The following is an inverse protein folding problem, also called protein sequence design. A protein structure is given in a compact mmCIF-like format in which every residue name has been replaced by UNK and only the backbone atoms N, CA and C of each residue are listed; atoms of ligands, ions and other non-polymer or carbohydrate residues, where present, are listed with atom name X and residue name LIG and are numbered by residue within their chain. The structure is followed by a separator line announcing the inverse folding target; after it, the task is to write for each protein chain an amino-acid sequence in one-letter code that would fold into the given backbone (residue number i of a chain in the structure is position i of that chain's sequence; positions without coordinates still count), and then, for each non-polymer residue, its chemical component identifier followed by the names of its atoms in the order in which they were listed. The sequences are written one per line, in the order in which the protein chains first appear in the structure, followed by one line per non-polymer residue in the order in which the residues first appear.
data_IF_783981805269
#
_entry.id   IF_783981805269
#
_cell.length_a   1.000
_cell.length_b   1.000
_cell.length_c   1.000
_cell.angle_alpha   90.00
_cell.angle_beta   90.00
_cell.angle_gamma   90.00
#
_symmetry.space_group_name_H-M   'P 1'
#
loop_
_entity.id
_entity.type
_entity.pdbx_description
1 polymer ?
#
# COMPACT_ATOMS: atom_id res chain seq x y z
N UNK A 1 -6.15 -5.51 6.77
CA UNK A 1 -6.37 -4.71 8.11
C UNK A 1 -7.24 -3.56 7.55
N UNK A 2 -8.59 -3.91 7.17
CA UNK A 2 -10.02 -3.40 7.69
C UNK A 2 -10.65 -3.53 8.98
N UNK A 3 -11.17 -2.13 9.06
CA UNK A 3 -11.38 -1.97 10.71
C UNK A 3 -11.74 -3.27 11.50
N UNK A 4 -11.58 -3.56 12.25
CA UNK A 4 -11.68 -4.58 13.49
C UNK A 4 -12.15 -3.72 14.58
N UNK A 5 -12.42 -2.39 14.71
CA UNK A 5 -12.53 -1.42 15.83
C UNK A 5 -14.03 -1.37 16.25
N UNK A 6 -14.90 -1.47 15.14
CA UNK A 6 -16.34 -1.48 15.09
C UNK A 6 -17.23 -2.53 15.43
N UNK A 7 -16.65 -3.72 15.54
CA UNK A 7 -17.44 -4.86 15.64
C UNK A 7 -17.57 -5.37 16.97
N UNK A 8 -18.97 -5.76 17.32
CA UNK A 8 -19.37 -6.17 18.71
C UNK A 8 -18.40 -6.86 19.14
N UNK A 9 -17.92 -7.23 20.43
CA UNK A 9 -17.39 -7.90 20.98
C UNK A 9 -17.21 -9.57 21.02
N UNK A 10 -18.77 -10.32 20.94
CA UNK A 10 -18.97 -11.37 20.50
C UNK A 10 -18.53 -11.91 19.34
N UNK A 11 -19.33 -11.10 18.17
CA UNK A 11 -18.13 -10.99 16.69
C UNK A 11 -17.08 -10.98 16.60
N UNK A 12 -15.76 -9.98 17.04
CA UNK A 12 -14.78 -10.00 17.21
C UNK A 12 -14.11 -11.20 17.81
N UNK A 13 -14.83 -11.84 18.94
CA UNK A 13 -14.33 -13.31 19.54
C UNK A 13 -14.75 -14.59 18.57
N UNK A 14 -15.61 -14.29 18.15
CA UNK A 14 -15.63 -15.29 16.81
C UNK A 14 -14.90 -15.37 15.66
N UNK A 15 -14.63 -14.10 14.95
CA UNK A 15 -13.96 -13.92 14.02
C UNK A 15 -12.16 -14.19 14.56
N UNK A 16 -11.86 -14.03 16.12
CA UNK A 16 -10.52 -14.47 15.83
C UNK A 16 -10.66 -15.73 16.66
N UNK A 17 -11.51 -16.67 16.81
CA UNK A 17 -11.90 -17.68 16.86
C UNK A 17 -12.10 -18.69 15.74
N UNK A 18 -11.60 -18.08 14.56
CA UNK A 18 -11.72 -19.25 13.46
C UNK A 18 -9.99 -18.99 12.63
N UNK A 19 -9.07 -19.56 13.88
CA UNK A 19 -7.44 -19.47 13.43
C UNK A 19 -6.85 -20.46 12.06
N UNK A 20 -7.97 -21.28 11.43
CA UNK A 20 -6.92 -21.71 10.35
C UNK A 20 -7.72 -21.39 9.31
N UNK A 21 -9.21 -21.35 8.78
CA UNK A 21 -9.32 -21.47 7.77
C UNK A 21 -8.95 -19.43 6.99
N UNK A 22 -8.87 -18.86 7.56
CA UNK A 22 -8.84 -17.82 7.47
C UNK A 22 -7.23 -17.08 7.05
N UNK A 23 -6.46 -18.21 7.72
CA UNK A 23 -4.99 -18.11 7.76
C UNK A 23 -4.54 -18.62 6.56
N UNK A 24 -5.20 -19.88 6.44
CA UNK A 24 -4.99 -20.94 4.71
C UNK A 24 -5.82 -19.91 3.84
N UNK A 25 -6.54 -19.71 3.72
CA UNK A 25 -6.93 -18.67 2.64
C UNK A 25 -6.10 -17.70 2.39
N UNK A 26 -5.62 -16.76 3.53
CA UNK A 26 -5.06 -15.73 3.08
C UNK A 26 -3.33 -16.78 2.95
N UNK A 27 -2.65 -17.59 3.23
CA UNK A 27 -1.96 -17.89 2.85
C UNK A 27 -1.58 -18.48 1.21
N UNK A 28 -2.64 -18.84 1.00
CA UNK A 28 -3.42 -19.27 -0.40
C UNK A 28 -3.23 -18.28 -1.36
N UNK A 29 -4.34 -17.22 -0.85
CA UNK A 29 -3.99 -15.43 -1.71
C UNK A 29 -2.85 -15.03 -1.99
N UNK A 30 -1.94 -14.86 -0.98
CA UNK A 30 -0.47 -14.53 -1.15
C UNK A 30 0.26 -15.84 -1.67
N UNK A 31 0.29 -16.78 -2.25
CA UNK A 31 0.59 -18.24 -3.00
C UNK A 31 0.03 -18.32 -4.22
N UNK A 32 -0.93 -17.64 -4.39
CA UNK A 32 -1.59 -17.60 -6.12
C UNK A 32 -1.18 -15.99 -6.83
N UNK A 33 -1.25 -15.11 -5.87
CA UNK A 33 -0.70 -13.45 -6.07
C UNK A 33 0.33 -13.20 -6.33
N UNK A 34 1.35 -13.67 -5.81
CA UNK A 34 2.56 -13.79 -5.32
C UNK A 34 3.66 -13.52 -6.81
N UNK A 35 3.04 -14.28 -7.73
CA UNK A 35 3.76 -14.16 -8.85
C UNK A 35 3.41 -12.60 -9.49
N UNK A 36 2.48 -11.98 -9.47
CA UNK A 36 2.23 -10.43 -9.83
C UNK A 36 2.36 -9.40 -8.39
N UNK A 37 2.84 -10.17 -6.96
CA UNK A 37 2.84 -9.22 -6.33
C UNK A 37 3.92 -7.84 -6.22
N UNK A 38 4.11 -6.81 -5.74
CA UNK A 38 4.68 -5.51 -5.99
C UNK A 38 6.06 -6.47 -5.69
N UNK A 39 6.02 -7.45 -4.44
CA UNK A 39 7.45 -8.00 -4.37
C UNK A 39 8.32 -8.56 -5.20
N UNK A 40 7.49 -9.12 -6.86
CA UNK A 40 8.24 -10.14 -8.02
C UNK A 40 7.87 -8.86 -8.56
N UNK A 41 8.07 -7.66 -8.74
CA UNK A 41 7.94 -6.82 -9.73
C UNK A 41 9.49 -6.58 -10.60
N UNK A 42 10.71 -6.46 -9.62
CA UNK A 42 12.02 -6.33 -10.22
C UNK A 42 12.57 -7.73 -10.46
N UNK A 43 11.90 -9.15 -10.39
CA UNK A 43 12.03 -10.39 -11.02
C UNK A 43 11.20 -10.85 -12.08
N UNK A 44 10.45 -10.45 -12.25
CA UNK A 44 9.60 -11.10 -13.45
C UNK A 44 10.47 -10.19 -14.85
N UNK A 45 10.51 -8.48 -14.68
CA UNK A 45 10.95 -8.24 -16.22
C UNK A 45 12.19 -7.59 -15.58
N UNK A 46 13.55 -8.02 -16.96
CA UNK A 46 14.89 -7.13 -16.61
C UNK A 46 14.46 -6.03 -16.29
N UNK A 47 13.48 -5.26 -17.20
CA UNK A 47 13.79 -3.60 -16.94
C UNK A 47 12.93 -2.90 -15.71
N UNK A 48 12.48 -4.09 -14.85
CA UNK A 48 11.73 -3.41 -13.55
C UNK A 48 12.59 -3.80 -12.45
N UNK A 49 13.81 -4.30 -12.34
CA UNK A 49 14.80 -4.42 -11.58
C UNK A 49 14.96 -3.77 -10.40
N UNK A 50 14.91 -2.09 -10.40
CA UNK A 50 14.69 -1.42 -9.97
C UNK A 50 13.66 -1.27 -8.80
N UNK A 51 12.41 -1.85 -9.10
CA UNK A 51 11.90 -2.25 -7.89
C UNK A 51 11.97 -3.25 -6.54
N UNK A 52 13.33 -3.88 -6.95
CA UNK A 52 13.35 -4.44 -6.39
C UNK A 52 15.22 -4.38 -5.71
N UNK A 53 15.77 -3.99 -6.28
CA UNK A 53 17.18 -3.56 -5.86
C UNK A 53 17.13 -2.16 -5.75
N UNK A 54 16.55 -1.24 -5.94
CA UNK A 54 16.38 0.10 -5.66
C UNK A 54 16.06 0.46 -4.22
N UNK A 55 17.78 1.14 -3.52
CA UNK A 55 17.24 2.15 -2.45
C UNK A 55 16.67 2.87 -1.40
N UNK A 56 16.28 3.79 -3.00
CA UNK A 56 15.05 4.79 -2.94
C UNK A 56 13.62 4.39 -3.47
N UNK A 57 13.09 3.65 -3.13
CA UNK A 57 11.65 3.65 -3.55
C UNK A 57 10.30 4.19 -2.58
N UNK A 58 9.43 4.02 -3.52
CA UNK A 58 8.32 4.80 -2.86
C UNK A 58 7.33 3.30 -2.64
N UNK A 59 6.27 3.80 -1.87
CA UNK A 59 6.01 4.62 -0.71
C UNK A 59 7.28 4.48 0.36
N UNK A 60 7.24 6.03 1.41
CA UNK A 60 8.21 5.93 2.11
C UNK A 60 6.88 6.42 3.28
N UNK A 61 7.55 5.92 4.86
CA UNK A 61 6.19 6.43 6.12
C UNK A 61 7.38 7.75 5.88
N UNK A 62 6.56 9.09 6.14
CA UNK A 62 6.48 10.27 6.44
C UNK A 62 6.29 10.81 7.87
N UNK A 63 7.46 10.79 8.78
CA UNK A 63 7.31 10.83 10.44
C UNK A 63 7.02 12.10 10.09
N UNK A 64 6.47 12.73 10.43
CA UNK A 64 6.30 14.33 10.83
C UNK A 64 7.19 15.09 11.73
N UNK A 65 7.82 14.52 12.62
CA UNK A 65 8.71 14.50 13.49
C UNK A 65 10.25 14.37 13.14
N UNK A 66 10.50 13.53 11.90
CA UNK A 66 11.88 13.90 11.00
C UNK A 66 11.63 14.58 10.27
N UNK A 67 10.55 15.41 9.97
CA UNK A 67 10.58 16.55 8.80
C UNK A 67 11.39 17.44 9.00
N UNK A 68 12.31 17.96 7.83
CA UNK A 68 12.86 19.23 8.19
C UNK A 68 12.57 20.00 7.33
N UNK A 69 11.99 21.78 8.06
CA UNK A 69 11.43 22.66 7.46
C UNK A 69 12.74 23.37 6.54
N UNK A 70 12.17 23.38 5.18
CA UNK A 70 13.02 24.42 4.18
C UNK A 70 12.00 25.76 3.90
N UNK A 71 12.69 26.78 4.75
CA UNK A 71 12.24 27.64 4.40
C UNK A 71 12.56 28.61 2.68
N UNK A 72 13.38 27.91 2.25
CA UNK A 72 13.70 28.45 0.20
C UNK A 72 12.41 27.53 -0.44
N UNK A 73 11.68 26.44 0.07
CA UNK A 73 10.97 25.78 -0.68
C UNK A 73 9.54 26.57 -1.75
N UNK A 74 9.09 26.28 -2.74
CA UNK A 74 8.47 27.17 -3.51
C UNK A 74 7.27 26.58 -3.35
N UNK A 75 6.56 27.35 -2.90
CA UNK A 75 4.82 26.90 -3.44
C UNK A 75 4.78 25.95 -4.81
N UNK A 76 4.08 25.08 -4.44
CA UNK A 76 3.61 24.46 -5.57
C UNK A 76 2.51 25.05 -6.06
N UNK A 77 2.27 25.58 -7.47
CA UNK A 77 1.45 26.22 -8.35
C UNK A 77 0.70 24.86 -8.91
N UNK A 78 -0.76 24.68 -8.76
CA UNK A 78 -1.54 24.12 -9.22
C UNK A 78 -2.67 24.91 -10.14
N UNK A 79 -2.04 24.50 -11.42
CA UNK A 79 -2.63 24.87 -12.66
C UNK A 79 -4.63 24.42 -12.76
N UNK A 80 -5.56 25.02 -12.66
CA UNK A 80 -6.40 24.75 -12.25
C UNK A 80 -6.79 24.18 -14.31
N UNK A 81 -7.26 22.96 -15.18
CA UNK A 81 -7.26 22.55 -16.06
C UNK A 81 -8.88 22.78 -16.00
N UNK A 82 -8.62 23.18 -17.47
CA UNK A 82 -10.34 23.59 -17.81
C UNK A 82 -11.00 22.05 -18.01
N UNK A 83 -12.05 21.85 -17.47
CA UNK A 83 -12.40 20.99 -17.57
C UNK A 83 -13.51 21.03 -18.98
N UNK A 84 -13.06 20.50 -19.97
CA UNK A 84 -13.88 20.08 -21.35
C UNK A 84 -14.85 19.38 -20.74
N UNK A 85 -16.01 19.89 -21.16
CA UNK A 85 -17.31 19.04 -21.12
C UNK A 85 -17.40 18.27 -22.63
N UNK A 86 -17.04 17.13 -22.71
CA UNK A 86 -17.36 16.42 -24.07
C UNK A 86 -18.55 16.06 -23.47
N UNK A 87 -19.59 17.06 -24.43
CA UNK A 87 -21.16 16.62 -24.75
C UNK A 87 -21.20 15.61 -26.07
#
# INVERSE_FOLDING_TARGET
MIETLLMPRTIRAYLTSLPDICNEISALFEKALAPNSPEYWGRINPEWSLCNKGRRQSPINVEPHKLLYDPFLRHIIVDKPKVMNIT
#
